data_IF_690538566575
#
_entry.id   IF_690538566575
#
_cell.length_a   1.000
_cell.length_b   1.000
_cell.length_c   1.000
_cell.angle_alpha   90.00
_cell.angle_beta   90.00
_cell.angle_gamma   90.00
#
_symmetry.space_group_name_H-M   'P 1'
#
loop_
_entity.id
_entity.type
_entity.pdbx_description
1 polymer ?
#
# COMPACT_ATOMS: atom_id res chain seq x y z
N UNK A 1 8.03 -6.08 20.83
CA UNK A 1 7.90 -4.87 19.82
C UNK A 1 7.16 -3.83 20.45
N UNK A 2 7.86 -2.44 21.08
CA UNK A 2 7.50 -1.58 21.50
C UNK A 2 6.10 -1.72 20.64
N UNK A 3 5.48 -0.01 21.55
CA UNK A 3 3.73 -0.13 21.08
C UNK A 3 4.64 1.21 20.27
N UNK A 4 3.75 1.70 19.44
CA UNK A 4 3.91 2.33 18.10
C UNK A 4 3.22 3.83 18.62
N UNK A 5 3.29 5.04 18.78
CA UNK A 5 2.78 6.13 18.94
C UNK A 5 2.95 7.17 17.98
N UNK A 6 1.55 7.98 17.98
CA UNK A 6 1.33 8.83 16.87
C UNK A 6 1.98 9.94 17.17
N UNK A 7 2.86 10.36 16.17
CA UNK A 7 3.57 11.99 16.11
C UNK A 7 2.50 12.71 16.22
N UNK A 8 1.66 13.06 16.26
CA UNK A 8 0.61 14.24 15.70
C UNK A 8 0.50 14.52 17.32
N UNK A 9 0.09 15.77 17.12
CA UNK A 9 -0.08 16.24 19.04
C UNK A 9 -1.42 15.67 19.52
N UNK A 10 -1.77 15.52 20.53
CA UNK A 10 -3.26 15.25 21.38
C UNK A 10 -4.05 15.64 20.44
N UNK A 11 -5.34 15.31 19.96
CA UNK A 11 -6.57 16.15 19.73
C UNK A 11 -6.28 16.34 18.09
N UNK A 12 -5.32 17.10 17.45
CA UNK A 12 -5.10 16.72 16.11
C UNK A 12 -5.48 15.60 15.24
N UNK A 13 -6.05 16.05 13.99
CA UNK A 13 -6.67 15.23 13.48
C UNK A 13 -5.30 14.67 12.39
N UNK A 14 -5.35 13.45 12.18
CA UNK A 14 -3.90 12.59 11.15
C UNK A 14 -4.52 13.07 10.05
N UNK A 15 -3.74 13.74 9.20
CA UNK A 15 -4.01 13.82 7.64
C UNK A 15 -3.47 13.00 6.66
N UNK A 16 -4.63 12.68 5.38
CA UNK A 16 -4.34 11.42 4.68
C UNK A 16 -3.13 11.15 4.00
N UNK A 17 -2.51 12.28 3.47
CA UNK A 17 -1.12 12.48 3.12
C UNK A 17 0.14 12.15 3.90
N UNK A 18 -0.11 11.29 5.16
CA UNK A 18 0.78 10.85 6.33
C UNK A 18 0.98 9.63 5.97
N UNK A 19 0.24 8.55 5.32
CA UNK A 19 0.15 7.45 4.76
C UNK A 19 -0.02 7.22 3.30
N UNK A 20 1.24 6.79 3.43
CA UNK A 20 1.35 6.82 1.34
C UNK A 20 2.23 4.69 1.13
N UNK A 21 1.47 4.71 -0.30
CA UNK A 21 2.22 3.19 -0.71
C UNK A 21 3.15 3.90 -1.45
N UNK A 22 3.98 2.98 -1.45
CA UNK A 22 4.98 3.08 -2.53
C UNK A 22 5.46 1.86 -3.47
N UNK A 23 5.63 2.15 -4.75
CA UNK A 23 5.73 0.71 -5.84
C UNK A 23 7.32 0.44 -5.38
N UNK A 24 7.98 -0.67 -5.52
CA UNK A 24 9.35 -1.19 -5.71
C UNK A 24 9.51 -1.01 -7.31
N UNK A 25 10.10 0.02 -7.50
CA UNK A 25 10.70 0.29 -9.26
C UNK A 25 11.77 -0.27 -9.78
N UNK A 26 12.74 -0.15 -8.44
CA UNK A 26 13.97 -1.05 -8.40
C UNK A 26 13.90 -2.93 -8.90
N UNK A 27 15.31 -3.63 -8.59
CA UNK A 27 15.17 -4.68 -8.34
C UNK A 27 14.62 -5.05 -6.94
N UNK A 28 14.47 -6.40 -6.57
CA UNK A 28 14.63 -7.21 -5.53
C UNK A 28 15.31 -6.68 -3.92
N UNK A 29 16.73 -6.93 -4.46
CA UNK A 29 17.93 -6.53 -4.04
C UNK A 29 18.25 -4.97 -4.01
N UNK A 30 17.68 -4.64 -4.53
CA UNK A 30 17.75 -2.61 -4.40
C UNK A 30 16.70 -2.08 -5.00
N UNK A 31 15.51 -2.27 -3.94
CA UNK A 31 14.50 -1.40 -4.00
C UNK A 31 14.83 0.06 -4.26
N UNK A 32 13.64 0.53 -5.06
CA UNK A 32 13.57 2.03 -5.61
C UNK A 32 12.06 2.16 -5.36
N UNK A 33 12.11 2.97 -3.81
CA UNK A 33 10.21 3.06 -3.60
C UNK A 33 10.16 4.60 -3.75
N UNK A 34 8.65 4.21 -5.36
CA UNK A 34 8.11 5.41 -5.72
C UNK A 34 6.73 5.55 -5.36
N UNK A 35 6.39 6.54 -4.93
CA UNK A 35 5.10 6.64 -4.69
C UNK A 35 3.80 6.38 -5.39
N UNK A 36 2.45 5.99 -5.16
CA UNK A 36 1.73 6.09 -5.24
C UNK A 36 0.38 6.71 -5.42
N UNK A 37 0.24 7.71 -5.73
CA UNK A 37 -1.01 8.65 -4.95
C UNK A 37 -0.26 10.23 -5.93
N UNK A 38 0.23 10.26 -7.03
CA UNK A 38 -0.13 11.33 -7.47
C UNK A 38 -0.98 11.63 -8.12
N UNK A 39 -2.37 12.87 -8.49
CA UNK A 39 -3.24 13.05 -9.13
C UNK A 39 -4.27 12.29 -8.50
N UNK A 40 -4.24 11.29 -7.60
CA UNK A 40 -4.96 10.62 -7.07
C UNK A 40 -5.60 11.64 -5.59
N UNK A 41 -7.49 11.59 -6.02
CA UNK A 41 -7.95 12.39 -5.09
C UNK A 41 -8.38 11.17 -3.94
N UNK A 42 -9.12 10.20 -4.10
CA UNK A 42 -9.10 9.07 -2.63
C UNK A 42 -8.73 7.81 -2.77
N UNK A 43 -8.02 7.52 -1.73
CA UNK A 43 -7.30 6.16 -1.83
C UNK A 43 -7.68 5.52 -0.07
N UNK A 44 -8.38 4.71 -0.25
CA UNK A 44 -8.40 3.88 1.58
C UNK A 44 -7.65 2.41 1.32
N UNK A 45 -7.40 1.92 2.31
CA UNK A 45 -6.93 0.56 2.57
C UNK A 45 -8.39 -0.17 3.01
N UNK A 46 -9.22 -1.21 2.24
CA UNK A 46 -9.79 -1.98 3.14
C UNK A 46 -9.18 -3.44 3.65
N UNK A 47 -9.78 -3.42 4.76
CA UNK A 47 -9.55 -4.99 5.83
C UNK A 47 -10.45 -5.85 5.76
N UNK A 48 -10.49 -7.17 5.07
CA UNK A 48 -11.14 -8.46 5.13
C UNK A 48 -10.39 -9.16 6.70
N UNK A 49 -11.06 -9.10 7.42
CA UNK A 49 -10.93 -9.98 8.42
C UNK A 49 -10.89 -11.37 8.21
N UNK A 50 -12.46 -11.50 7.33
CA UNK A 50 -12.77 -12.95 7.29
C UNK A 50 -13.52 -13.77 8.53
N UNK A 51 -14.17 -12.50 9.17
CA UNK A 51 -14.81 -12.86 10.47
C UNK A 51 -16.13 -14.04 10.48
N UNK A 52 -16.16 -14.37 10.99
CA UNK A 52 -17.24 -15.67 11.34
C UNK A 52 -17.79 -15.44 12.92
N UNK A 53 -19.11 -15.62 12.63
CA UNK A 53 -19.37 -15.73 14.21
C UNK A 53 -20.37 -16.87 14.37
N UNK A 54 -20.62 -18.20 15.41
CA UNK A 54 -21.49 -19.26 15.49
C UNK A 54 -21.88 -19.14 16.66
N UNK A 55 -23.07 -19.56 16.73
CA UNK A 55 -23.77 -19.80 18.40
C UNK A 55 -24.12 -21.32 18.51
N UNK A 56 -23.42 -21.56 20.01
CA UNK A 56 -23.89 -23.28 20.50
C UNK A 56 -24.88 -23.31 20.51
N UNK A 57 -25.41 -24.52 20.99
CA UNK A 57 -26.93 -25.14 21.20
C UNK A 57 -27.72 -24.55 23.27
N UNK A 58 -26.40 -23.63 23.38
CA UNK A 58 -26.71 -23.01 24.92
C UNK A 58 -26.78 -21.83 24.75
N UNK A 59 -26.91 -21.03 23.55
CA UNK A 59 -26.81 -19.56 22.57
C UNK A 59 -25.61 -18.74 23.21
N UNK A 60 -24.74 -19.19 23.17
CA UNK A 60 -23.31 -18.89 23.74
C UNK A 60 -22.94 -18.29 21.97
N UNK A 61 -22.37 -17.04 21.88
CA UNK A 61 -21.58 -16.89 20.95
C UNK A 61 -20.37 -16.87 20.61
N UNK A 62 -19.55 -17.72 19.92
CA UNK A 62 -18.22 -17.62 19.36
C UNK A 62 -17.92 -16.74 18.08
N UNK A 63 -17.30 -16.40 17.86
CA UNK A 63 -16.20 -15.21 16.78
C UNK A 63 -15.24 -15.54 17.00
N UNK A 64 -14.84 -15.65 15.53
CA UNK A 64 -13.24 -16.21 15.10
C UNK A 64 -13.44 -14.98 13.98
N UNK A 65 -12.30 -14.54 13.75
CA UNK A 65 -11.29 -14.03 12.73
C UNK A 65 -10.08 -14.48 12.21
N UNK A 66 -9.59 -13.77 10.99
CA UNK A 66 -8.29 -14.68 10.49
C UNK A 66 -7.10 -13.03 10.30
N UNK A 67 -5.81 -12.80 9.52
CA UNK A 67 -4.97 -12.26 9.19
C UNK A 67 -5.97 -11.73 8.19
N UNK A 68 -5.85 -10.62 7.92
CA UNK A 68 -6.87 -9.68 7.08
C UNK A 68 -6.36 -9.80 6.06
N UNK A 69 -7.54 -9.80 5.06
CA UNK A 69 -6.82 -9.54 3.39
C UNK A 69 -6.47 -7.90 3.16
N UNK A 70 -6.14 -7.09 2.86
CA UNK A 70 -5.98 -5.89 2.73
C UNK A 70 -5.91 -5.73 0.99
N UNK A 71 -6.79 -4.54 0.53
CA UNK A 71 -7.11 -4.39 -1.04
C UNK A 71 -7.07 -2.13 -0.88
N UNK A 72 -6.43 -1.99 -1.84
CA UNK A 72 -6.34 -0.56 -1.66
C UNK A 72 -7.08 0.03 -3.81
N UNK A 73 -7.64 0.73 -3.35
CA UNK A 73 -7.63 1.56 -5.02
C UNK A 73 -7.31 2.64 -5.13
N UNK A 74 -6.83 3.05 -5.93
CA UNK A 74 -6.12 4.78 -6.50
C UNK A 74 -7.03 4.96 -7.55
N UNK A 75 -8.33 6.10 -7.82
CA UNK A 75 -9.12 6.21 -8.32
C UNK A 75 -9.83 7.84 -8.09
N UNK A 76 -9.69 8.45 -8.89
CA UNK A 76 -9.32 8.60 -10.15
C UNK A 76 -7.29 8.29 -10.03
N UNK A 77 -7.01 8.19 -11.56
CA UNK A 77 -5.54 7.95 -11.30
C UNK A 77 -5.30 8.68 -12.63
N UNK A 78 -4.87 9.63 -12.84
CA UNK A 78 -4.39 10.26 -14.20
C UNK A 78 -2.79 10.24 -14.60
N UNK A 79 -2.77 9.52 -15.22
CA UNK A 79 -1.25 9.28 -16.28
C UNK A 79 -0.65 10.81 -16.07
N UNK A 80 0.66 10.53 -15.59
CA UNK A 80 1.49 11.12 -15.43
C UNK A 80 3.20 10.99 -15.67
N UNK A 81 3.32 11.57 -16.99
CA UNK A 81 4.89 10.45 -17.80
C UNK A 81 6.26 10.72 -17.09
N UNK A 82 6.59 11.46 -15.43
CA UNK A 82 7.36 11.16 -14.52
C UNK A 82 6.89 10.68 -13.72
N UNK A 83 6.16 10.05 -13.60
CA UNK A 83 5.79 8.68 -12.94
C UNK A 83 6.34 7.69 -12.77
N UNK A 84 7.62 7.21 -11.86
CA UNK A 84 7.89 5.55 -12.04
C UNK A 84 7.15 4.45 -11.75
N UNK A 85 6.35 4.64 -10.83
CA UNK A 85 5.47 3.14 -10.57
C UNK A 85 4.07 3.77 -11.35
N UNK A 86 3.61 4.58 -11.90
CA UNK A 86 2.88 4.24 -12.61
C UNK A 86 3.42 4.04 -14.69
N UNK A 87 4.24 4.23 -14.99
CA UNK A 87 5.26 3.68 -16.16
C UNK A 87 5.52 2.28 -15.79
N UNK A 88 6.11 2.24 -14.45
CA UNK A 88 6.38 0.06 -14.35
C UNK A 88 4.91 -0.48 -14.25
N UNK A 89 3.76 0.09 -13.69
CA UNK A 89 2.43 -0.64 -14.06
C UNK A 89 1.74 -0.66 -15.18
N UNK A 90 2.28 0.48 -16.25
CA UNK A 90 1.51 0.42 -17.49
C UNK A 90 2.70 -0.57 -18.21
N UNK A 91 3.74 -0.50 -18.75
CA UNK A 91 4.58 -1.64 -19.16
C UNK A 91 4.18 -3.05 -18.99
N UNK A 92 4.27 -3.09 -17.48
CA UNK A 92 3.79 -4.27 -17.00
C UNK A 92 1.90 -5.04 -17.71
N UNK A 93 1.68 -3.91 -17.69
CA UNK A 93 0.03 -4.43 -17.72
C UNK A 93 -0.38 -4.33 -19.45
N UNK A 94 0.06 -3.19 -20.20
CA UNK A 94 -0.43 -2.64 -21.45
C UNK A 94 0.39 -3.12 -22.30
N UNK A 95 1.97 -2.67 -21.99
CA UNK A 95 2.68 -3.40 -23.35
C UNK A 95 3.17 -4.66 -23.28
N UNK A 96 3.50 -5.74 -21.99
CA UNK A 96 3.85 -6.94 -21.54
C UNK A 96 2.57 -7.64 -21.51
N UNK A 97 1.80 -7.06 -20.99
CA UNK A 97 0.39 -7.99 -20.67
C UNK A 97 0.95 -9.07 -19.41
N UNK A 98 1.60 -8.92 -18.73
CA UNK A 98 2.42 -9.73 -17.92
C UNK A 98 1.81 -10.33 -16.79
N UNK A 99 0.34 -10.85 -16.64
CA UNK A 99 -0.37 -10.94 -15.58
C UNK A 99 0.82 -11.86 -13.99
N UNK A 100 2.14 -12.42 -14.06
CA UNK A 100 2.67 -13.14 -13.49
C UNK A 100 3.66 -11.78 -12.71
N UNK A 101 3.73 -11.13 -13.71
CA UNK A 101 4.56 -10.10 -12.58
C UNK A 101 3.76 -9.20 -12.00
N UNK A 102 2.70 -8.76 -12.74
CA UNK A 102 1.72 -8.09 -11.83
C UNK A 102 1.16 -8.44 -10.14
N UNK A 103 1.37 -9.52 -10.34
CA UNK A 103 0.58 -10.40 -9.18
C UNK A 103 2.25 -10.89 -8.06
N UNK A 104 3.29 -9.95 -8.32
CA UNK A 104 4.15 -10.26 -7.48
C UNK A 104 5.19 -8.86 -7.64
N UNK A 105 4.59 -7.82 -7.34
CA UNK A 105 5.00 -6.73 -7.14
C UNK A 105 5.29 -6.49 -5.42
N UNK A 106 6.61 -6.22 -5.14
CA UNK A 106 7.09 -5.45 -3.69
C UNK A 106 6.42 -4.19 -3.53
N UNK A 107 5.44 -3.42 -2.57
CA UNK A 107 4.94 -2.74 -2.27
C UNK A 107 5.13 -2.40 -0.57
N UNK A 108 5.12 -0.82 -0.06
CA UNK A 108 5.71 -0.79 0.91
C UNK A 108 4.26 0.34 1.46
N UNK A 109 3.81 0.37 2.69
CA UNK A 109 3.25 1.18 3.10
C UNK A 109 3.78 2.53 4.07
N UNK A 110 3.80 3.76 4.01
CA UNK A 110 4.33 3.94 5.03
C UNK A 110 3.77 5.06 5.94
N UNK A 111 3.63 5.29 7.10
CA UNK A 111 2.66 5.67 8.41
C UNK A 111 3.77 6.54 8.69
N UNK A 112 3.46 8.20 8.05
CA UNK A 112 4.98 8.89 8.59
C UNK A 112 4.39 9.70 9.94
N UNK A 113 2.76 9.72 10.26
CA UNK A 113 2.13 10.15 11.48
C UNK A 113 2.67 8.72 12.90
N UNK A 114 2.95 7.75 12.08
CA UNK A 114 3.42 6.78 13.75
C UNK A 114 4.91 6.31 13.80
N UNK A 115 5.24 6.09 14.60
CA UNK A 115 6.84 6.05 15.03
C UNK A 115 7.69 6.83 16.24
N UNK A 116 8.90 7.19 15.83
CA UNK A 116 9.59 8.18 16.22
C UNK A 116 10.11 8.97 15.11
N UNK A 117 10.61 10.36 15.74
CA UNK A 117 11.37 11.71 15.07
C UNK A 117 11.82 10.81 13.85
N UNK A 118 12.17 11.17 12.71
CA UNK A 118 13.27 10.50 11.40
C UNK A 118 13.07 8.53 11.11
N UNK A 119 12.36 8.18 12.40
CA UNK A 119 11.84 6.62 11.67
C UNK A 119 10.16 6.38 12.06
N UNK A 120 9.76 6.48 10.86
CA UNK A 120 8.37 5.86 11.12
C UNK A 120 8.24 5.05 10.35
N UNK A 121 7.08 3.96 11.67
CA UNK A 121 6.63 3.02 11.02
C UNK A 121 6.08 2.21 9.43
N UNK A 122 6.67 1.82 9.38
CA UNK A 122 5.98 0.46 7.72
C UNK A 122 6.28 -0.34 8.10
N UNK A 123 5.25 -1.11 6.81
CA UNK A 123 5.32 -2.33 6.44
C UNK A 123 5.33 -3.04 5.18
N UNK A 124 6.15 -3.65 4.60
CA UNK A 124 6.50 -4.29 3.40
C UNK A 124 6.09 -5.53 2.99
N UNK A 125 5.33 -5.47 1.72
CA UNK A 125 4.55 -7.05 1.09
C UNK A 125 5.36 -7.23 0.72
N UNK A 126 5.94 -8.31 -0.24
CA UNK A 126 6.85 -8.83 -1.02
C UNK A 126 6.22 -8.87 -2.43
N UNK A 127 4.87 -9.65 -2.12
CA UNK A 127 4.17 -10.08 -3.49
C UNK A 127 2.82 -9.88 -3.19
N UNK A 128 2.56 -8.35 -3.79
CA UNK A 128 1.27 -7.87 -4.26
C UNK A 128 0.69 -8.06 -5.35
N UNK A 129 -0.20 -8.01 -5.64
CA UNK A 129 -1.15 -7.93 -6.84
C UNK A 129 -1.36 -6.61 -7.11
N UNK A 130 -0.93 -6.10 -8.04
CA UNK A 130 -1.41 -4.90 -8.66
C UNK A 130 -1.95 -4.83 -9.77
N UNK A 131 -3.06 -4.36 -10.08
CA UNK A 131 -3.23 -4.19 -11.50
C UNK A 131 -3.98 -3.06 -12.20
N UNK A 132 -4.43 -2.28 -13.34
CA UNK A 132 -5.02 -1.33 -13.53
C UNK A 132 -6.20 -1.76 -13.69
N UNK A 133 -7.73 -1.43 -13.44
CA UNK A 133 -9.05 -1.29 -13.68
C UNK A 133 -9.20 -1.09 -14.53
N UNK A 134 -8.92 -0.11 -15.74
CA UNK A 134 -9.39 0.57 -16.52
C UNK A 134 -8.12 1.42 -17.41
N UNK A 135 -8.13 2.17 -18.52
CA UNK A 135 -7.11 3.04 -19.39
C UNK A 135 -8.14 3.70 -20.47
N UNK A 136 -7.98 5.03 -19.90
CA UNK A 136 -9.01 5.41 -20.67
C UNK A 136 -9.32 7.38 -20.28
N UNK A 137 -9.98 8.04 -20.65
CA UNK A 137 -10.67 9.20 -19.83
C UNK A 137 -11.26 10.63 -21.31
N UNK A 138 -11.84 11.39 -20.97
CA UNK A 138 -12.28 12.27 -21.66
C UNK A 138 -11.51 13.82 -22.20
N UNK A 139 -10.38 13.78 -21.02
CA UNK A 139 -9.44 15.23 -21.22
C UNK A 139 -8.10 14.53 -21.32
N UNK A 140 -8.10 13.51 -20.27
CA UNK A 140 -6.41 12.90 -19.50
C UNK A 140 -6.75 11.65 -20.21
N UNK A 141 -5.56 10.62 -19.98
CA UNK A 141 -5.68 9.27 -19.59
C UNK A 141 -6.00 9.08 -18.37
N UNK A 142 -6.60 8.23 -17.84
CA UNK A 142 -6.75 7.81 -16.18
C UNK A 142 -6.28 6.18 -16.23
N UNK A 143 -5.76 6.15 -15.43
CA UNK A 143 -5.50 4.13 -15.05
C UNK A 143 -5.68 4.13 -13.49
N UNK A 144 -6.93 4.10 -13.57
CA UNK A 144 -7.12 3.54 -11.99
C UNK A 144 -6.67 2.12 -11.34
N UNK A 145 -5.93 1.89 -10.01
CA UNK A 145 -5.20 1.11 -9.59
C UNK A 145 -5.94 0.48 -8.79
N UNK A 146 -5.86 -1.05 -8.86
CA UNK A 146 -6.38 -1.52 -7.94
C UNK A 146 -5.12 -2.90 -7.28
N UNK A 147 -4.84 -2.60 -6.08
CA UNK A 147 -3.70 -3.56 -5.18
C UNK A 147 -4.28 -4.50 -4.06
N UNK A 148 -3.95 -5.68 -4.31
CA UNK A 148 -4.56 -6.42 -2.88
C UNK A 148 -2.48 -6.78 -2.25
N UNK A 149 -2.52 -6.50 -1.49
CA UNK A 149 -1.46 -6.14 -0.58
C UNK A 149 -0.85 -8.23 -0.56
N UNK A 150 -0.31 -8.60 -0.59
CA UNK A 150 -0.08 -9.98 -0.39
C UNK A 150 1.38 -10.89 0.21
N UNK A 151 1.67 -11.97 -0.06
CA UNK A 151 3.19 -12.30 0.16
C UNK A 151 3.59 -12.26 1.78
N UNK A 152 4.85 -12.05 2.43
CA UNK A 152 5.18 -11.97 3.78
C UNK A 152 4.93 -10.42 3.66
N UNK A 153 4.41 -10.09 4.82
CA UNK A 153 4.56 -8.69 5.60
C UNK A 153 5.63 -8.46 6.44
N UNK A 154 6.02 -7.75 6.23
CA UNK A 154 7.50 -7.33 7.27
C UNK A 154 7.34 -5.69 7.18
N UNK A 155 7.15 -5.57 8.70
CA UNK A 155 7.24 -4.65 9.64
C UNK A 155 8.62 -3.97 9.95
N UNK A 156 8.79 -2.68 9.87
CA UNK A 156 10.22 -1.82 10.23
C UNK A 156 9.57 -0.94 10.39
N UNK A 157 10.74 0.13 9.98
CA UNK A 157 10.37 1.54 10.46
C UNK A 157 11.65 2.03 8.64
N UNK A 158 10.76 3.22 8.23
CA UNK A 158 11.08 4.31 6.98
C UNK A 158 11.87 5.53 7.50
N UNK A 159 12.86 5.58 6.77
CA UNK A 159 13.08 7.00 6.64
C UNK A 159 13.08 7.78 5.06
N UNK A 160 12.47 9.02 5.31
CA UNK A 160 12.11 9.96 4.13
C UNK A 160 13.06 11.24 4.23
N UNK A 161 13.90 11.25 3.17
CA UNK A 161 14.86 12.27 3.05
C UNK A 161 14.91 12.73 1.15
N UNK A 162 14.81 13.96 1.37
CA UNK A 162 14.96 14.56 -0.10
C UNK A 162 13.64 13.54 -1.24
N UNK A 163 12.32 13.31 -0.63
CA UNK A 163 11.85 12.73 -1.93
C UNK A 163 11.76 10.77 -1.56
N UNK A 164 13.18 10.47 -1.20
CA UNK A 164 13.98 8.97 -1.14
C UNK A 164 13.36 8.13 -0.05
N UNK A 165 13.10 6.89 0.33
CA UNK A 165 12.62 6.75 1.31
C UNK A 165 12.92 5.39 1.30
N UNK A 166 13.98 4.90 2.13
CA UNK A 166 14.55 3.75 3.06
C UNK A 166 13.75 3.00 4.10
N UNK A 167 13.60 1.87 3.58
CA UNK A 167 13.00 0.95 4.33
C UNK A 167 14.08 -0.40 5.47
N UNK A 168 14.09 -0.17 6.43
CA UNK A 168 14.81 -1.32 7.55
C UNK A 168 14.13 -2.33 8.60
N UNK A 169 13.97 -3.38 7.69
CA UNK A 169 13.18 -4.43 8.39
C UNK A 169 13.48 -4.49 10.29
N UNK A 170 12.29 -4.31 11.28
CA UNK A 170 12.40 -5.35 12.33
C UNK A 170 13.14 -6.56 12.32
N UNK A 171 14.21 -6.40 13.47
CA UNK A 171 14.71 -8.00 13.87
C UNK A 171 13.88 -8.46 14.65
#
# INVERSE_FOLDING_TARGET
MADMTFLTDSGATIERKMMIAYLNTGEASTPVWSAIGKRVEDSSVAYDWQDESKNDILGNTYSTMKTPIMTQTFDPCELDAGDAAQLKIWNLAVKEQNAAKLCNLDMLIVHTYAGTSGKVFAERYSSCMVKPSGLGGSSTIGMPIDVTYGGTRTTGTATVAAGVVTFTADT
#
